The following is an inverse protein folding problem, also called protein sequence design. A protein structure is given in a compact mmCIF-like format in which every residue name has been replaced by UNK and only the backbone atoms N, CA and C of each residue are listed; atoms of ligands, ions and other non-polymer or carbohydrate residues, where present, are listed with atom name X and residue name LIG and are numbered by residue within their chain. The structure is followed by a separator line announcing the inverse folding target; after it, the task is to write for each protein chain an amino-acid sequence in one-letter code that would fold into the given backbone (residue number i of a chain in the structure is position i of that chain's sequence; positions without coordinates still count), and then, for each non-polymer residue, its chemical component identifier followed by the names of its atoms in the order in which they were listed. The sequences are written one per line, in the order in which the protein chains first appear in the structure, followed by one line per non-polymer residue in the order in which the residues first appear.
data_IF_281435444184
#
_entry.id   IF_281435444184
#
_cell.length_a   1.000
_cell.length_b   1.000
_cell.length_c   1.000
_cell.angle_alpha   90.00
_cell.angle_beta   90.00
_cell.angle_gamma   90.00
#
_symmetry.space_group_name_H-M   'P 1'
#
loop_
_entity.id
_entity.type
_entity.pdbx_description
1 polymer ?
#
# COMPACT_ATOMS: atom_id res chain seq x y z
N UNK A 1 5.55 -15.45 10.27
CA UNK A 1 5.92 -14.76 9.11
C UNK A 1 6.69 -13.83 10.07
N UNK A 2 7.30 -13.02 9.35
CA UNK A 2 8.42 -11.69 9.85
C UNK A 2 7.18 -10.72 8.80
N UNK A 3 7.10 -9.79 9.54
CA UNK A 3 6.70 -8.44 9.32
C UNK A 3 7.93 -7.28 8.81
N UNK A 4 9.05 -7.68 9.85
CA UNK A 4 9.94 -6.37 9.49
C UNK A 4 10.31 -6.16 7.40
N UNK A 5 10.37 -7.43 6.80
CA UNK A 5 10.47 -7.07 5.51
C UNK A 5 9.58 -6.29 4.88
N UNK A 6 8.41 -6.30 5.34
CA UNK A 6 7.25 -5.96 4.74
C UNK A 6 7.06 -3.84 4.97
N UNK A 7 7.69 -3.67 6.11
CA UNK A 7 7.51 -2.36 7.05
C UNK A 7 8.92 -1.62 6.49
N UNK A 8 10.03 -2.51 6.69
CA UNK A 8 11.27 -1.81 7.07
C UNK A 8 12.60 -2.38 5.62
N UNK A 9 12.54 -2.98 5.31
CA UNK A 9 13.56 -3.21 4.15
C UNK A 9 12.92 -4.08 2.79
N UNK A 10 11.70 -3.33 2.44
CA UNK A 10 11.12 -3.48 1.36
C UNK A 10 10.50 -4.75 0.93
N UNK A 11 9.21 -4.85 0.40
CA UNK A 11 8.80 -6.23 0.52
C UNK A 11 9.73 -7.09 -0.18
N UNK A 12 10.10 -8.50 -0.51
CA UNK A 12 10.67 -9.10 -1.76
C UNK A 12 9.61 -10.21 -2.40
N UNK A 13 9.80 -9.56 -3.46
CA UNK A 13 8.47 -10.59 -4.94
C UNK A 13 9.07 -12.02 -4.37
N UNK A 14 8.89 -12.72 -3.20
CA UNK A 14 9.08 -13.97 -3.11
C UNK A 14 8.22 -14.67 -1.91
N UNK A 15 7.70 -15.92 -2.29
CA UNK A 15 6.72 -16.65 -1.39
C UNK A 15 7.92 -16.12 0.40
N UNK A 16 7.12 -16.32 1.73
CA UNK A 16 5.62 -15.77 1.74
C UNK A 16 5.14 -14.63 1.18
N UNK A 17 5.85 -13.48 1.00
CA UNK A 17 5.50 -12.13 0.61
C UNK A 17 4.32 -11.61 -0.65
N UNK A 18 4.25 -12.67 -1.17
CA UNK A 18 2.94 -12.66 -2.14
C UNK A 18 1.55 -12.48 -1.54
N UNK A 19 0.86 -11.78 -2.66
CA UNK A 19 -0.70 -11.78 -2.65
C UNK A 19 -0.91 -13.14 -2.07
N UNK A 20 -2.52 -13.05 -1.24
CA UNK A 20 -3.26 -14.76 -1.30
C UNK A 20 -3.62 -15.08 -2.47
N UNK A 21 -3.46 -14.32 -3.53
CA UNK A 21 -4.25 -14.62 -5.09
C UNK A 21 -3.06 -15.64 -5.50
N UNK A 22 -3.88 -16.89 -5.50
CA UNK A 22 -3.06 -18.29 -6.22
C UNK A 22 -2.45 -18.64 -5.11
N UNK A 23 -2.59 -18.46 -3.88
CA UNK A 23 -2.30 -19.20 -2.94
C UNK A 23 -2.87 -20.57 -2.64
N UNK A 24 -2.76 -21.52 -2.01
CA UNK A 24 -3.57 -22.56 -1.23
C UNK A 24 -3.96 -21.83 -0.16
N UNK A 25 -5.15 -21.97 0.28
CA UNK A 25 -5.93 -21.52 1.45
C UNK A 25 -5.14 -22.19 2.44
N UNK A 26 -4.86 -20.90 3.97
CA UNK A 26 -4.29 -21.21 4.87
C UNK A 26 -2.94 -21.99 4.77
N UNK A 27 -2.20 -21.34 3.35
CA UNK A 27 -0.71 -21.81 3.48
C UNK A 27 -0.25 -20.81 2.96
N UNK A 28 0.40 -19.77 3.45
CA UNK A 28 0.85 -18.05 3.26
C UNK A 28 2.29 -18.39 2.45
N UNK A 29 2.62 -19.71 2.47
CA UNK A 29 4.01 -19.91 1.75
C UNK A 29 4.35 -20.62 0.49
N UNK A 30 3.00 -20.83 0.35
CA UNK A 30 2.90 -21.61 -1.02
C UNK A 30 2.95 -19.72 -2.67
N UNK A 31 3.39 -19.92 -3.54
CA UNK A 31 3.48 -18.97 -4.96
C UNK A 31 1.93 -18.10 -4.80
N UNK A 32 2.65 -16.78 -4.76
CA UNK A 32 1.17 -16.06 -5.12
C UNK A 32 1.47 -15.15 -5.68
N UNK A 33 0.32 -14.13 -6.68
CA UNK A 33 0.84 -13.26 -6.88
C UNK A 33 1.33 -12.41 -6.85
N UNK A 34 2.75 -11.98 -7.52
CA UNK A 34 3.95 -10.89 -7.51
C UNK A 34 3.14 -9.64 -7.40
N UNK A 35 3.66 -8.71 -6.74
CA UNK A 35 3.29 -7.81 -6.65
C UNK A 35 3.85 -6.24 -5.89
N UNK A 36 4.69 -6.74 -5.45
CA UNK A 36 5.87 -5.95 -5.05
C UNK A 36 7.35 -5.93 -5.76
N UNK A 37 7.95 -4.92 -6.13
CA UNK A 37 9.41 -4.75 -7.46
C UNK A 37 10.48 -4.39 -6.01
N UNK A 38 10.92 -5.27 -4.99
CA UNK A 38 12.46 -5.61 -4.05
C UNK A 38 13.28 -6.63 -4.34
N UNK A 39 14.09 -5.90 -4.99
CA UNK A 39 14.95 -7.14 -5.63
C UNK A 39 15.77 -7.81 -4.90
N UNK A 40 16.54 -7.55 -3.72
CA UNK A 40 17.26 -8.31 -2.59
C UNK A 40 16.91 -7.48 -1.51
N UNK A 41 17.25 -8.23 -0.37
CA UNK A 41 17.04 -7.84 1.01
C UNK A 41 18.11 -6.58 1.56
N UNK A 42 18.27 -5.79 1.77
CA UNK A 42 19.48 -5.03 1.83
C UNK A 42 19.08 -4.52 3.52
N UNK A 43 19.83 -4.44 4.50
CA UNK A 43 19.97 -4.47 6.15
C UNK A 43 19.82 -2.91 6.10
N UNK A 44 19.51 -1.70 5.29
CA UNK A 44 19.79 -0.47 5.02
C UNK A 44 18.85 0.22 4.86
N UNK A 45 18.24 1.38 5.28
CA UNK A 45 17.27 2.13 5.11
C UNK A 45 17.72 3.08 4.45
N UNK A 46 18.46 2.63 2.75
CA UNK A 46 18.91 3.26 1.95
C UNK A 46 17.29 4.35 1.16
N UNK A 47 17.22 5.50 1.07
CA UNK A 47 16.24 6.05 -0.26
C UNK A 47 16.22 5.46 -1.46
N UNK A 48 16.02 4.14 -1.44
CA UNK A 48 15.58 3.70 -3.04
C UNK A 48 14.57 4.46 -3.59
N UNK A 49 15.43 4.98 -4.60
CA UNK A 49 14.24 5.63 -6.01
C UNK A 49 13.51 4.48 -6.47
N UNK A 50 12.54 3.72 -6.20
CA UNK A 50 12.22 2.52 -6.93
C UNK A 50 11.69 3.15 -8.43
N UNK A 51 12.51 2.64 -9.19
CA UNK A 51 11.99 2.90 -10.89
C UNK A 51 11.45 2.46 -11.25
N UNK A 52 11.31 1.06 -11.31
CA UNK A 52 10.85 0.12 -11.55
C UNK A 52 9.27 0.12 -11.72
N UNK A 53 8.54 1.21 -10.52
CA UNK A 53 7.02 1.14 -10.30
C UNK A 53 7.23 2.82 -11.77
N UNK A 54 6.02 2.94 -12.56
CA UNK A 54 5.81 3.86 -12.71
C UNK A 54 4.36 4.64 -11.96
N UNK A 55 4.67 5.93 -11.62
CA UNK A 55 4.26 6.94 -10.71
C UNK A 55 2.30 6.30 -11.39
N UNK A 56 1.30 6.01 -10.29
CA UNK A 56 0.03 6.40 -10.34
C UNK A 56 -0.10 8.10 -10.67
N UNK A 57 -0.70 8.27 -11.66
CA UNK A 57 -1.43 9.66 -11.87
C UNK A 57 -2.12 10.25 -10.87
N UNK A 58 -2.52 11.04 -10.51
CA UNK A 58 -2.66 11.39 -9.35
C UNK A 58 -4.45 12.21 -9.65
N UNK A 59 -4.31 12.07 -11.10
CA UNK A 59 -5.94 11.89 -11.70
C UNK A 59 -6.40 10.94 -12.13
N UNK A 60 -6.02 9.98 -11.53
CA UNK A 60 -6.52 8.87 -12.14
C UNK A 60 -7.93 8.29 -10.76
N UNK A 61 -8.45 7.54 -11.38
CA UNK A 61 -9.60 7.20 -10.74
C UNK A 61 -9.05 5.90 -9.75
N UNK A 62 -7.93 5.30 -10.25
CA UNK A 62 -7.69 4.36 -9.47
C UNK A 62 -6.69 4.73 -8.75
N UNK A 63 -6.09 6.32 -8.40
CA UNK A 63 -5.71 6.80 -7.11
C UNK A 63 -6.11 6.91 -5.69
N UNK A 64 -4.93 6.54 -4.84
CA UNK A 64 -5.85 6.05 -3.56
C UNK A 64 -4.22 6.89 -2.37
N UNK A 65 -4.19 7.16 -1.68
CA UNK A 65 -3.68 7.50 -0.37
C UNK A 65 -3.07 6.96 0.42
N UNK A 66 -3.66 5.40 0.47
CA UNK A 66 -3.04 4.07 1.30
C UNK A 66 -2.55 3.53 0.19
N UNK A 67 -1.45 4.01 -0.67
CA UNK A 67 -0.28 3.20 -1.20
C UNK A 67 0.03 2.03 -1.43
N UNK A 68 0.34 1.19 -0.64
CA UNK A 68 0.30 -0.55 -0.90
C UNK A 68 -0.39 -1.50 -0.82
N UNK A 69 -1.20 -0.80 0.57
CA UNK A 69 -2.49 -1.53 0.92
C UNK A 69 -3.59 -1.13 -0.38
N UNK A 70 -3.55 -0.29 -1.14
CA UNK A 70 -4.59 -0.13 -1.87
C UNK A 70 -4.31 -0.44 -3.46
N UNK A 71 -2.73 -1.11 -3.47
CA UNK A 71 -2.38 -2.24 -4.72
C UNK A 71 -2.64 -3.73 -4.19
N UNK A 72 -2.58 -3.91 -2.79
CA UNK A 72 -2.88 -5.41 -2.08
C UNK A 72 -4.57 -5.43 -2.52
N UNK A 73 -5.54 -4.68 -2.53
CA UNK A 73 -6.90 -4.74 -2.17
C UNK A 73 -7.19 -4.65 -3.94
N UNK A 74 -6.52 -3.86 -4.65
CA UNK A 74 -6.71 -4.15 -6.23
C UNK A 74 -6.38 -5.73 -6.54
N UNK A 75 -5.20 -6.22 -6.16
CA UNK A 75 -4.38 -7.21 -6.68
C UNK A 75 -5.24 -8.46 -6.03
N UNK A 76 -6.00 -8.30 -4.53
CA UNK A 76 -6.88 -9.61 -4.34
C UNK A 76 -8.18 -9.63 -4.83
N UNK A 77 -9.09 -7.97 -4.84
CA UNK A 77 -10.63 -8.10 -5.40
C UNK A 77 -11.04 -7.67 -6.63
N UNK A 78 -9.87 -7.13 -7.65
CA UNK A 78 -10.52 -6.74 -8.59
C UNK A 78 -9.81 -7.68 -9.89
N UNK A 79 -10.71 -7.88 -10.73
CA UNK A 79 -10.63 -8.57 -11.92
C UNK A 79 -9.37 -8.28 -12.76
N UNK A 80 -9.11 -7.15 -13.07
CA UNK A 80 -7.98 -6.78 -13.69
C UNK A 80 -6.56 -7.06 -13.13
N UNK A 81 -6.46 -7.69 -11.74
CA UNK A 81 -5.64 -7.80 -11.30
C UNK A 81 -5.35 -8.66 -10.31
N UNK A 82 -6.72 -9.59 -10.11
CA UNK A 82 -6.67 -10.93 -9.92
C UNK A 82 -5.50 -12.08 -10.39
N UNK A 83 -5.56 -11.84 -11.87
CA UNK A 83 -4.27 -13.06 -12.62
C UNK A 83 -2.55 -13.12 -11.61
N UNK A 84 -2.18 -14.50 -11.83
CA UNK A 84 -1.12 -14.88 -10.77
C UNK A 84 0.69 -14.41 -11.67
N UNK A 85 0.17 -13.40 -12.78
CA UNK A 85 1.30 -13.07 -13.20
C UNK A 85 1.65 -11.74 -13.06
N UNK A 86 3.21 -11.36 -12.69
CA UNK A 86 3.47 -9.76 -12.65
C UNK A 86 2.75 -8.73 -12.99
N UNK A 87 2.55 -7.99 -12.86
CA UNK A 87 1.97 -6.92 -13.96
C UNK A 87 1.87 -5.86 -13.14
N UNK A 88 1.66 -4.30 -13.66
CA UNK A 88 1.71 -2.91 -12.66
C UNK A 88 0.26 -3.01 -12.38
N UNK A 89 0.05 -3.03 -10.89
CA UNK A 89 -0.88 -2.35 -10.03
C UNK A 89 -0.66 -1.09 -10.04
N UNK A 90 -1.82 -0.30 -9.77
CA UNK A 90 -2.05 1.17 -9.31
C UNK A 90 -1.81 1.29 -7.63
N UNK A 91 -1.02 2.41 -7.21
CA UNK A 91 -0.46 2.30 -6.18
C UNK A 91 0.39 1.78 -5.29
N UNK A 92 1.34 0.90 -6.21
CA UNK A 92 2.61 0.34 -6.36
C UNK A 92 3.87 1.06 -5.77
N UNK A 93 3.72 1.97 -6.12
CA UNK A 93 4.29 3.73 -6.20
C UNK A 93 3.94 4.49 -4.76
N UNK A 94 3.60 3.53 -3.91
CA UNK A 94 2.94 4.95 -2.16
C UNK A 94 3.58 3.94 -1.07
N UNK A 95 3.55 4.17 -0.46
CA UNK A 95 4.22 3.79 1.16
C UNK A 95 3.67 2.40 1.44
N UNK A 96 4.74 1.64 1.65
CA UNK A 96 6.04 2.17 1.68
C UNK A 96 7.06 1.87 0.76
N UNK A 97 6.32 2.06 -0.15
CA UNK A 97 7.74 1.32 -1.52
C UNK A 97 8.29 2.53 -2.12
N UNK A 98 7.18 3.54 -1.80
CA UNK A 98 7.56 5.03 -2.59
C UNK A 98 7.47 6.30 -1.36
N UNK A 99 7.21 7.35 -1.83
CA UNK A 99 7.49 8.41 -0.82
C UNK A 99 6.51 9.35 -0.91
N UNK A 100 5.71 9.38 -1.65
CA UNK A 100 4.08 10.05 -1.82
C UNK A 100 3.98 11.22 -1.04
N UNK A 101 3.90 12.32 -0.70
CA UNK A 101 3.48 13.09 0.04
C UNK A 101 1.55 12.90 0.17
N UNK A 102 1.39 12.68 -0.72
CA UNK A 102 -0.24 12.57 -0.56
C UNK A 102 -0.54 11.25 0.03
N UNK A 103 0.44 10.23 0.37
CA UNK A 103 -0.28 8.79 1.37
C UNK A 103 -0.83 9.44 2.58
N UNK A 104 -1.65 8.72 3.09
CA UNK A 104 -1.93 8.39 4.80
C UNK A 104 -0.81 7.78 5.43
N UNK A 105 0.35 8.44 5.63
CA UNK A 105 1.27 6.88 6.07
C UNK A 105 0.89 6.30 7.69
N UNK A 106 0.40 7.34 8.85
CA UNK A 106 -0.65 7.31 9.55
C UNK A 106 -1.64 6.06 9.37
N UNK A 107 -2.73 5.95 8.68
CA UNK A 107 -3.63 5.33 8.32
C UNK A 107 -3.24 3.97 8.08
N UNK A 108 -2.28 3.93 6.83
CA UNK A 108 -1.17 2.63 6.42
C UNK A 108 -0.54 1.82 7.37
N UNK A 109 0.30 2.68 8.30
CA UNK A 109 0.60 1.83 9.61
C UNK A 109 -0.18 1.76 10.65
N UNK A 110 -1.55 1.77 10.84
CA UNK A 110 -2.36 1.68 11.42
C UNK A 110 -3.23 0.26 10.93
N UNK A 111 -3.75 0.47 10.31
CA UNK A 111 -4.08 -0.60 9.40
C UNK A 111 -2.82 -1.78 9.21
N UNK A 112 -1.72 -1.62 9.13
CA UNK A 112 -0.56 -2.54 8.70
C UNK A 112 -0.12 -3.80 9.98
N UNK A 113 -0.44 -2.63 11.41
CA UNK A 113 -0.12 -3.30 12.79
C UNK A 113 -1.58 -3.72 12.94
N UNK A 114 -2.74 -3.38 12.50
CA UNK A 114 -3.94 -4.31 12.27
C UNK A 114 -4.27 -5.41 11.77
N UNK A 115 -3.41 -5.84 11.31
CA UNK A 115 -3.20 -7.11 10.13
C UNK A 115 -3.38 -7.17 8.57
N UNK A 116 -3.85 -5.96 8.14
CA UNK A 116 -4.40 -6.13 6.82
C UNK A 116 -3.14 -6.62 6.03
N UNK A 117 -1.66 -5.93 6.34
CA UNK A 117 -0.72 -7.05 5.36
C UNK A 117 -0.57 -8.27 5.58
N UNK A 118 -0.74 -8.64 7.36
CA UNK A 118 -0.41 -10.40 7.14
C UNK A 118 -2.12 -11.30 5.83
N UNK A 119 -3.09 -10.50 6.11
CA UNK A 119 -4.36 -10.74 5.35
C UNK A 119 -3.72 -10.62 4.19
N UNK A 120 -3.26 -10.12 3.41
CA UNK A 120 -2.65 -9.46 1.93
C UNK A 120 -2.27 -10.58 1.39
N UNK A 121 -1.27 -11.52 2.60
CA UNK A 121 -0.46 -12.58 2.07
C UNK A 121 -1.01 -14.11 2.34
N UNK A 122 -2.26 -13.95 2.56
CA UNK A 122 -2.92 -15.28 2.80
C UNK A 122 -2.91 -15.76 4.54
N UNK A 123 -2.27 -15.06 5.22
CA UNK A 123 -2.84 -14.77 6.70
C UNK A 123 -3.92 -14.27 7.32
N UNK A 124 -5.50 -14.30 7.60
CA UNK A 124 -6.49 -13.88 7.40
C UNK A 124 -6.52 -13.59 8.98
N UNK A 125 -7.91 -13.14 9.16
CA UNK A 125 -8.23 -12.49 10.76
C UNK A 125 -9.06 -14.36 11.03
N UNK A 126 -8.54 -14.12 12.33
CA UNK A 126 -9.74 -15.01 13.31
C UNK A 126 -11.17 -15.37 12.79
N UNK A 127 -11.78 -14.01 12.57
CA UNK A 127 -13.12 -14.33 12.06
C UNK A 127 -13.32 -15.14 10.87
N UNK A 128 -12.46 -14.96 9.73
CA UNK A 128 -12.51 -15.58 8.70
C UNK A 128 -12.27 -17.65 8.70
N UNK A 129 -13.12 -18.47 8.43
CA UNK A 129 -13.02 -20.03 8.03
C UNK A 129 -12.11 -20.06 7.09
N UNK A 130 -11.58 -21.31 6.71
CA UNK A 130 -10.56 -21.49 5.71
C UNK A 130 -12.02 -21.84 4.36
N UNK A 131 -11.54 -21.34 3.31
CA UNK A 131 -12.36 -21.53 2.11
C UNK A 131 -13.47 -20.61 2.02
N UNK A 132 -13.50 -19.61 2.95
CA UNK A 132 -14.20 -18.66 2.72
C UNK A 132 -14.08 -17.38 2.17
N UNK A 133 -14.84 -16.38 1.92
CA UNK A 133 -14.44 -14.90 1.23
C UNK A 133 -13.00 -14.73 2.28
N UNK A 134 -11.97 -13.83 1.40
CA UNK A 134 -10.91 -13.45 2.17
C UNK A 134 -11.90 -11.90 2.85
N UNK A 135 -12.62 -11.64 2.46
CA UNK A 135 -13.55 -10.08 2.99
C UNK A 135 -13.95 -10.54 4.22
N UNK A 136 -13.63 -10.51 5.13
CA UNK A 136 -14.43 -11.07 6.60
C UNK A 136 -14.79 -9.59 7.13
N UNK A 137 -15.54 -9.57 8.20
CA UNK A 137 -16.09 -8.13 9.04
C UNK A 137 -14.72 -7.35 9.84
N UNK A 138 -14.08 -8.36 10.05
CA UNK A 138 -12.81 -7.67 10.81
C UNK A 138 -11.86 -6.90 9.76
N UNK A 139 -11.62 -7.47 8.88
CA UNK A 139 -11.34 -7.23 7.82
C UNK A 139 -11.70 -5.69 7.23
N UNK A 140 -12.92 -6.02 6.80
CA UNK A 140 -13.69 -5.11 6.28
C UNK A 140 -13.59 -3.42 7.25
N UNK A 141 -13.60 -3.80 8.84
CA UNK A 141 -13.52 -3.33 10.45
C UNK A 141 -12.20 -2.18 9.81
N UNK A 142 -10.97 -2.98 9.89
CA UNK A 142 -9.68 -2.52 9.54
C UNK A 142 -9.60 -1.46 8.22
N UNK A 143 -10.13 -2.08 6.94
CA UNK A 143 -10.15 -1.28 5.91
C UNK A 143 -10.71 -0.32 5.67
N UNK A 144 -12.20 -0.30 6.70
CA UNK A 144 -13.02 1.00 6.60
C UNK A 144 -12.79 1.92 7.85
N UNK A 145 -11.88 1.78 8.63
CA UNK A 145 -10.98 2.94 9.14
C UNK A 145 -10.71 3.54 8.78
N UNK A 146 -10.65 5.48 9.29
CA UNK A 146 -10.66 6.38 8.68
C UNK A 146 -9.80 7.16 10.03
N UNK A 147 -8.76 7.95 9.69
CA UNK A 147 -8.52 9.14 10.87
C UNK A 147 -8.80 10.26 11.23
N UNK A 148 -9.90 10.67 9.96
CA UNK A 148 -10.86 12.00 9.59
C UNK A 148 -9.79 12.59 9.29
N UNK A 149 -8.94 12.70 8.55
CA UNK A 149 -7.41 13.25 7.90
C UNK A 149 -6.81 13.33 6.78
N UNK A 150 -8.35 13.20 5.89
CA UNK A 150 -8.15 12.13 4.84
C UNK A 150 -7.73 13.28 3.36
N UNK A 151 -7.50 14.54 3.81
CA UNK A 151 -7.05 14.99 2.52
C UNK A 151 -5.76 16.09 2.88
N UNK A 152 -4.98 16.84 2.24
CA UNK A 152 -3.69 17.85 2.54
C UNK A 152 -4.54 18.88 2.69
N UNK A 153 -3.95 20.23 3.84
CA UNK A 153 -4.07 21.11 3.53
C UNK A 153 -4.42 22.51 2.63
N UNK A 154 -2.89 21.74 1.30
CA UNK A 154 -2.67 22.56 0.25
C UNK A 154 -2.42 21.60 -0.60
N UNK A 155 -2.88 22.49 -2.02
CA UNK A 155 -2.35 21.86 -2.95
C UNK A 155 -0.59 21.48 -3.06
N UNK A 156 -0.70 20.04 -3.87
CA UNK A 156 0.81 19.70 -4.47
C UNK A 156 0.92 20.00 -5.60
N UNK A 157 2.09 20.13 -6.02
CA UNK A 157 2.41 20.63 -7.31
C UNK A 157 2.18 19.16 -8.63
N UNK A 158 2.05 18.95 -9.65
CA UNK A 158 2.26 18.11 -10.16
C UNK A 158 3.38 17.71 -11.13
N UNK A 159 4.55 19.07 -10.87
CA UNK A 159 6.06 18.65 -10.99
C UNK A 159 6.86 18.68 -9.94
N UNK A 160 8.19 18.50 -9.78
CA UNK A 160 9.06 18.64 -9.10
C UNK A 160 9.71 19.72 -8.73
N UNK A 161 9.29 20.21 -7.38
CA UNK A 161 9.93 19.36 -6.26
C UNK A 161 8.23 18.52 -5.31
N UNK A 162 7.04 18.78 -6.41
CA UNK A 162 5.48 18.35 -5.74
C UNK A 162 5.02 18.80 -4.71
N UNK A 163 6.22 19.55 -3.60
CA UNK A 163 5.45 20.49 -2.66
C UNK A 163 4.72 21.53 -3.18
N UNK A 164 4.04 22.33 -2.60
CA UNK A 164 3.34 23.81 -2.83
C UNK A 164 4.39 24.39 -2.62
N UNK A 165 3.93 26.13 -3.27
CA UNK A 165 5.01 26.72 -3.50
C UNK A 165 4.54 27.60 -2.05
N UNK A 166 5.76 28.52 -1.24
CA UNK A 166 5.75 28.75 0.19
C UNK A 166 4.64 30.49 -0.37
N UNK A 167 3.88 30.61 0.72
CA UNK A 167 3.02 31.21 0.94
C UNK A 167 3.47 32.91 0.80
N UNK A 168 3.33 33.66 0.58
CA UNK A 168 3.72 35.15 0.11
C UNK A 168 3.67 35.44 2.07
N UNK A 169 4.71 35.89 2.43
CA UNK A 169 4.75 36.78 3.67
C UNK A 169 4.16 38.27 3.72
N UNK A 170 3.30 38.81 2.82
CA UNK A 170 2.53 40.06 2.56
C UNK A 170 1.19 39.91 2.52
N UNK A 171 0.82 38.46 2.30
CA UNK A 171 -0.69 38.33 1.85
C UNK A 171 -1.24 37.22 2.82
N UNK A 172 -0.50 36.52 4.75
CA UNK A 172 -0.91 36.40 5.86
C UNK A 172 -0.97 36.78 7.03
N UNK A 173 -1.59 38.12 7.43
CA UNK A 173 -1.59 38.91 8.35
C UNK A 173 -2.67 39.11 8.71
N UNK A 174 -3.56 38.24 8.57
CA UNK A 174 -5.25 38.58 9.37
C UNK A 174 -5.37 36.46 9.73
N UNK A 175 -4.83 36.25 10.55
CA UNK A 175 -6.12 34.78 11.22
C UNK A 175 -7.27 34.99 11.19
N UNK A 176 -7.81 34.59 9.12
CA UNK A 176 -9.24 34.52 9.49
C UNK A 176 -9.33 33.20 8.44
#
# INVERSE_FOLDING_TARGET
VDLLPIFHTGVPNLAPYQLATGKTDGNPFTAGKPFINNFLPIYGDMLRLNMAVPATPRNSADFSSLGLIQAAVLGLTDSRFTGTTLQRIPNMDGFPNGRRLEDDVTRIELQAVSGVVLAAIGLWYDDRPLGASPLSPNLLGVLGYSTGVEKNDTTFRAIFPYVQAPWSGYANHSGQ
#
